data_IF_702990553496
#
_entry.id   IF_702990553496
#
_cell.length_a   1.000
_cell.length_b   1.000
_cell.length_c   1.000
_cell.angle_alpha   90.00
_cell.angle_beta   90.00
_cell.angle_gamma   90.00
#
_symmetry.space_group_name_H-M   'P 1'
#
loop_
_entity.id
_entity.type
_entity.pdbx_description
1 polymer ?
#
# COMPACT_ATOMS: atom_id res chain seq x y z
N UNK A 1 32.26 -22.50 55.56
CA UNK A 1 32.25 -23.82 54.67
C UNK A 1 31.62 -23.03 53.65
N UNK A 2 32.37 -22.88 52.08
CA UNK A 2 33.81 -23.06 51.91
C UNK A 2 33.77 -22.57 50.08
N UNK A 3 34.61 -21.53 50.29
CA UNK A 3 35.14 -21.32 48.85
C UNK A 3 35.85 -22.62 47.81
N UNK A 4 36.05 -22.58 46.71
CA UNK A 4 36.80 -23.41 45.96
C UNK A 4 36.87 -22.94 44.98
N UNK A 5 37.90 -21.98 44.69
CA UNK A 5 38.26 -21.45 43.57
C UNK A 5 38.92 -22.94 42.58
N UNK A 6 38.73 -23.33 40.94
CA UNK A 6 39.43 -24.23 40.23
C UNK A 6 40.27 -23.55 39.50
N UNK A 7 41.87 -23.74 39.55
CA UNK A 7 43.24 -23.07 39.27
C UNK A 7 43.01 -23.87 37.67
N UNK A 8 44.00 -22.98 36.94
CA UNK A 8 44.70 -23.20 36.00
C UNK A 8 45.72 -24.32 35.78
N UNK A 9 46.28 -24.65 34.42
CA UNK A 9 47.81 -25.88 34.89
C UNK A 9 47.95 -26.46 33.48
N UNK A 10 49.01 -25.89 32.52
CA UNK A 10 49.00 -26.82 31.29
C UNK A 10 50.09 -27.97 31.45
N UNK A 11 50.35 -28.37 30.30
CA UNK A 11 51.19 -29.56 29.87
C UNK A 11 51.77 -29.16 28.05
N UNK A 12 52.91 -29.26 28.08
CA UNK A 12 53.85 -29.17 27.42
C UNK A 12 54.14 -30.32 26.18
N UNK A 13 54.49 -29.84 24.91
CA UNK A 13 56.19 -30.55 24.63
C UNK A 13 55.94 -30.43 23.11
N UNK A 14 56.57 -31.06 22.12
CA UNK A 14 58.09 -30.01 21.45
C UNK A 14 57.78 -30.55 20.06
N UNK A 15 58.47 -29.13 19.06
CA UNK A 15 59.16 -29.01 17.59
C UNK A 15 59.96 -30.32 17.27
N UNK A 16 59.49 -30.63 16.03
CA UNK A 16 60.42 -30.53 14.88
C UNK A 16 60.19 -30.61 13.31
N UNK A 17 61.61 -29.83 13.16
CA UNK A 17 61.97 -30.09 12.18
C UNK A 17 61.00 -29.68 10.30
N UNK A 18 61.46 -29.15 9.45
CA UNK A 18 61.08 -29.00 8.28
C UNK A 18 62.12 -29.54 7.25
N UNK A 19 62.67 -29.67 6.22
CA UNK A 19 61.87 -29.05 4.87
C UNK A 19 61.46 -29.90 3.82
N UNK A 20 60.96 -29.23 2.55
CA UNK A 20 60.39 -29.66 1.29
C UNK A 20 59.77 -28.81 0.38
N UNK A 21 59.76 -27.72 -0.43
CA UNK A 21 59.11 -27.52 -1.49
C UNK A 21 60.06 -28.19 -2.72
N UNK A 22 59.34 -28.61 -3.98
CA UNK A 22 59.04 -27.97 -4.94
C UNK A 22 57.79 -28.19 -5.91
N UNK A 23 57.54 -26.51 -6.45
CA UNK A 23 56.85 -26.19 -7.38
C UNK A 23 56.08 -27.42 -8.48
N UNK A 24 54.88 -27.19 -8.76
CA UNK A 24 54.10 -27.14 -10.10
C UNK A 24 52.36 -26.40 -10.00
N UNK A 25 52.24 -25.33 -10.55
CA UNK A 25 51.02 -25.24 -11.74
C UNK A 25 49.31 -25.63 -10.84
N UNK A 26 48.95 -24.68 -10.82
CA UNK A 26 47.68 -24.00 -11.43
C UNK A 26 46.57 -25.05 -10.69
N UNK A 27 45.92 -24.31 -9.55
CA UNK A 27 44.77 -24.06 -9.84
C UNK A 27 43.94 -22.58 -9.99
N UNK A 28 43.80 -22.50 -10.94
CA UNK A 28 42.26 -21.05 -11.29
C UNK A 28 42.11 -20.41 -9.79
N UNK A 29 42.40 -19.21 -10.20
CA UNK A 29 41.22 -18.39 -9.11
C UNK A 29 39.73 -18.48 -9.56
N UNK A 30 39.08 -19.07 -8.52
CA UNK A 30 37.66 -18.57 -8.64
C UNK A 30 37.02 -17.33 -8.63
N UNK A 31 36.50 -16.99 -9.69
CA UNK A 31 35.88 -15.41 -9.35
C UNK A 31 34.75 -15.85 -8.78
N UNK A 32 34.66 -15.05 -7.81
CA UNK A 32 33.00 -14.84 -6.93
C UNK A 32 32.40 -14.52 -7.61
N UNK A 33 31.49 -15.69 -8.22
CA UNK A 33 29.86 -15.56 -9.16
C UNK A 33 29.09 -15.11 -7.75
N UNK A 34 28.78 -13.98 -8.15
CA UNK A 34 27.99 -13.23 -7.43
C UNK A 34 26.40 -13.93 -7.68
N UNK A 35 25.64 -14.20 -7.19
CA UNK A 35 24.41 -15.14 -7.30
C UNK A 35 23.30 -14.32 -8.07
N UNK A 36 24.06 -14.20 -9.43
CA UNK A 36 22.89 -13.42 -10.37
C UNK A 36 21.23 -13.63 -10.02
N UNK A 37 20.41 -12.85 -9.51
CA UNK A 37 19.21 -12.63 -9.17
C UNK A 37 18.53 -13.29 -9.95
N UNK A 38 17.60 -14.96 -9.36
CA UNK A 38 16.54 -15.02 -10.43
C UNK A 38 15.32 -14.52 -10.12
N UNK A 39 15.17 -13.21 -10.44
CA UNK A 39 13.86 -12.76 -10.90
C UNK A 39 13.53 -13.07 -12.33
N UNK A 40 12.60 -14.26 -11.91
CA UNK A 40 11.84 -15.11 -12.88
C UNK A 40 11.38 -13.62 -13.39
N UNK A 41 11.09 -12.91 -14.33
CA UNK A 41 9.69 -12.11 -15.10
C UNK A 41 8.53 -12.58 -15.07
N UNK A 42 8.30 -13.13 -13.99
CA UNK A 42 6.53 -12.88 -13.70
C UNK A 42 5.79 -11.79 -14.16
N UNK A 43 4.83 -12.05 -15.02
CA UNK A 43 4.03 -10.80 -15.41
C UNK A 43 3.60 -9.91 -13.70
N UNK A 44 3.97 -9.04 -13.77
CA UNK A 44 3.58 -8.45 -12.29
C UNK A 44 2.18 -7.74 -12.80
N UNK A 45 1.22 -8.52 -12.26
CA UNK A 45 -0.49 -8.38 -11.75
C UNK A 45 -0.58 -7.55 -10.90
N UNK A 46 -0.63 -6.02 -11.88
CA UNK A 46 -0.57 -4.86 -11.35
C UNK A 46 -2.10 -3.98 -11.82
N UNK A 47 -2.56 -3.68 -11.09
CA UNK A 47 -3.45 -2.22 -12.05
C UNK A 47 -3.42 -0.64 -11.14
N UNK A 48 -3.18 0.20 -11.25
CA UNK A 48 -3.60 2.00 -10.53
C UNK A 48 -4.91 1.77 -11.28
N UNK A 49 -5.50 2.83 -10.19
CA UNK A 49 -6.53 3.19 -9.99
C UNK A 49 -6.46 4.57 -8.96
N UNK A 50 -8.00 5.31 -9.55
CA UNK A 50 -7.98 6.74 -8.87
C UNK A 50 -9.30 6.98 -8.24
N UNK A 51 -9.26 7.39 -7.32
CA UNK A 51 -10.48 8.15 -6.66
C UNK A 51 -10.67 9.51 -6.68
N UNK A 52 -11.41 9.95 -6.77
CA UNK A 52 -11.34 11.88 -6.15
C UNK A 52 -12.73 12.07 -5.56
N UNK A 53 -12.76 12.92 -4.61
CA UNK A 53 -13.80 13.99 -3.75
C UNK A 53 -13.04 14.79 -3.87
N UNK A 54 -14.18 15.89 -4.18
CA UNK A 54 -13.83 17.79 -4.27
C UNK A 54 -12.24 17.70 -4.93
N UNK A 55 -11.14 18.25 -4.28
CA UNK A 55 -9.85 18.18 -4.30
C UNK A 55 -8.80 17.35 -4.13
N UNK A 56 -9.66 16.41 -3.31
CA UNK A 56 -8.73 15.04 -2.79
C UNK A 56 -8.53 14.23 -4.15
N UNK A 57 -7.65 13.45 -4.07
CA UNK A 57 -7.15 12.18 -5.30
C UNK A 57 -6.57 11.32 -4.33
N UNK A 58 -6.89 9.75 -4.88
CA UNK A 58 -6.33 8.85 -3.63
C UNK A 58 -5.90 8.36 -5.16
N UNK A 59 -4.72 7.49 -5.27
CA UNK A 59 -4.53 6.93 -6.12
C UNK A 59 -3.78 5.91 -5.91
N UNK A 60 -4.51 3.92 -5.71
CA UNK A 60 -4.29 2.95 -5.52
C UNK A 60 -3.45 2.38 -6.17
N UNK A 61 -2.56 1.62 -5.66
CA UNK A 61 -1.96 0.44 -6.67
C UNK A 61 -2.11 -0.99 -5.81
N UNK A 62 -3.12 -1.47 -6.76
CA UNK A 62 -3.33 -3.02 -6.69
C UNK A 62 -1.93 -3.96 -6.89
N UNK A 63 -1.85 -4.93 -5.96
CA UNK A 63 -1.15 -6.23 -6.70
C UNK A 63 -1.56 -7.27 -6.13
N UNK A 64 -1.34 -8.45 -6.69
CA UNK A 64 -1.61 -10.16 -5.85
C UNK A 64 -0.61 -10.16 -5.06
N UNK A 65 -1.15 -10.44 -3.62
CA UNK A 65 -0.59 -10.41 -2.18
C UNK A 65 -1.41 -11.51 -1.29
N UNK A 66 -1.52 -10.68 0.00
CA UNK A 66 -1.70 -11.09 0.62
C UNK A 66 -3.03 -10.58 1.99
N UNK A 67 -3.40 -9.50 1.25
CA UNK A 67 -4.81 -8.91 1.65
C UNK A 67 -4.05 -6.96 2.58
N UNK A 68 -2.89 -6.85 2.37
CA UNK A 68 -2.45 -6.00 3.30
C UNK A 68 -3.01 -4.43 2.54
N UNK A 69 -3.64 -3.82 3.38
CA UNK A 69 -4.11 -2.26 2.62
C UNK A 69 -3.19 -1.23 3.56
N UNK A 70 -2.58 -0.63 2.49
CA UNK A 70 -1.98 0.72 3.32
C UNK A 70 -2.05 2.08 2.67
N UNK A 71 -2.29 3.35 3.54
CA UNK A 71 -2.78 4.76 3.27
C UNK A 71 -1.38 5.12 3.45
N UNK A 72 -0.68 5.34 2.62
CA UNK A 72 0.55 6.32 3.09
C UNK A 72 1.55 6.10 3.91
N UNK A 73 1.36 4.65 3.68
CA UNK A 73 2.76 3.75 4.60
C UNK A 73 1.84 3.78 5.89
N UNK A 74 0.65 4.31 6.19
CA UNK A 74 -0.09 3.62 7.72
C UNK A 74 -0.67 2.31 6.98
N UNK A 75 -1.29 1.66 8.47
CA UNK A 75 -2.15 0.75 8.03
C UNK A 75 -3.52 1.28 8.26
N UNK A 76 -4.65 0.58 7.35
CA UNK A 76 -6.15 1.26 7.16
C UNK A 76 -6.88 1.46 8.68
N UNK A 77 -6.16 0.85 9.63
CA UNK A 77 -7.20 0.88 11.19
C UNK A 77 -6.84 2.16 11.61
N UNK A 78 -5.46 2.53 11.09
CA UNK A 78 -4.94 3.58 11.88
C UNK A 78 -5.11 5.37 11.07
N UNK A 79 -6.28 5.01 10.19
CA UNK A 79 -6.26 6.59 9.50
C UNK A 79 -7.53 7.67 10.39
N UNK A 80 -7.04 8.63 10.26
CA UNK A 80 -7.73 9.61 10.96
C UNK A 80 -8.50 10.49 10.05
N UNK A 81 -9.16 10.64 10.57
CA UNK A 81 -10.25 10.87 11.82
C UNK A 81 -11.21 9.82 12.13
N UNK A 82 -10.82 9.17 13.37
CA UNK A 82 -11.60 7.93 14.12
C UNK A 82 -13.29 7.34 13.20
N UNK A 83 -14.19 8.57 13.55
CA UNK A 83 -15.65 8.85 13.40
C UNK A 83 -15.64 8.51 11.64
N UNK A 84 -14.95 8.76 11.06
CA UNK A 84 -14.91 8.36 9.57
C UNK A 84 -13.77 7.36 9.13
N UNK A 85 -13.46 6.42 10.17
CA UNK A 85 -12.61 5.29 9.17
C UNK A 85 -13.61 4.10 8.66
N UNK A 86 -14.54 4.06 10.12
CA UNK A 86 -15.93 3.18 9.12
C UNK A 86 -15.97 3.78 7.54
N UNK A 87 -16.03 4.55 6.97
CA UNK A 87 -16.33 4.99 5.78
C UNK A 87 -15.24 4.74 4.80
N UNK A 88 -13.84 4.16 5.57
CA UNK A 88 -13.11 3.93 4.78
C UNK A 88 -13.31 2.39 4.46
N UNK A 89 -13.58 1.49 5.39
CA UNK A 89 -14.17 0.13 5.60
C UNK A 89 -15.29 -0.56 4.50
N UNK A 90 -16.07 0.67 4.50
CA UNK A 90 -17.28 0.20 4.19
C UNK A 90 -17.21 -0.86 2.63
N UNK A 91 -15.91 -0.46 1.75
CA UNK A 91 -15.73 -1.69 0.50
C UNK A 91 -15.44 -3.07 1.24
N UNK A 92 -14.75 -2.90 1.77
CA UNK A 92 -13.84 -4.13 2.40
C UNK A 92 -15.35 -5.38 3.27
N UNK A 93 -16.18 -3.83 3.88
CA UNK A 93 -16.99 -4.97 4.84
C UNK A 93 -18.05 -5.57 3.99
N UNK A 94 -18.40 -4.66 2.67
CA UNK A 94 -20.10 -5.30 2.03
C UNK A 94 -19.17 -6.40 0.98
N UNK A 95 -17.62 -6.42 0.96
CA UNK A 95 -17.58 -7.88 -0.07
C UNK A 95 -16.92 -8.58 0.39
N UNK A 96 -16.60 -8.45 1.80
CA UNK A 96 -16.15 -9.25 2.87
C UNK A 96 -14.58 -9.53 2.70
N UNK A 97 -14.27 -10.00 3.65
CA UNK A 97 -12.44 -10.11 3.63
C UNK A 97 -12.12 -10.92 2.69
N UNK A 98 -12.46 -12.31 2.09
CA UNK A 98 -12.26 -13.24 1.01
C UNK A 98 -11.67 -12.86 -0.35
N UNK A 99 -12.35 -11.72 -0.55
CA UNK A 99 -11.86 -11.30 -1.53
C UNK A 99 -10.57 -10.19 -1.86
N UNK A 100 -10.43 -9.80 -0.83
CA UNK A 100 -9.16 -9.14 -0.38
C UNK A 100 -8.16 -10.12 -0.32
N UNK A 101 -8.55 -11.18 0.62
CA UNK A 101 -6.91 -11.97 1.02
C UNK A 101 -6.15 -12.40 -0.47
N UNK A 102 -6.60 -12.30 -1.32
CA UNK A 102 -5.40 -12.82 -2.97
C UNK A 102 -4.73 -11.21 -3.61
N UNK A 103 -5.29 -9.83 -3.00
CA UNK A 103 -4.79 -8.43 -3.19
C UNK A 103 -4.48 -7.43 -2.21
N UNK A 104 -2.94 -6.73 -2.81
CA UNK A 104 -2.38 -5.76 -1.67
C UNK A 104 -2.61 -4.99 -2.38
N UNK A 105 -3.08 -3.24 -1.34
CA UNK A 105 -3.47 -2.48 -2.00
C UNK A 105 -1.96 -1.52 -1.63
N UNK A 106 -2.00 -0.51 -2.13
CA UNK A 106 -0.88 0.64 -1.54
C UNK A 106 -1.86 2.04 -2.13
N UNK A 107 -2.36 2.83 -1.03
CA UNK A 107 -2.67 3.91 -1.17
C UNK A 107 -2.02 5.01 -1.03
N UNK A 108 -1.81 6.29 -2.19
CA UNK A 108 -0.91 7.80 -2.05
C UNK A 108 -2.41 8.07 -1.92
N UNK A 109 -2.38 9.03 -1.52
CA UNK A 109 -3.41 10.60 -0.96
C UNK A 109 -2.53 11.90 -1.22
N UNK A 110 -3.44 12.51 -1.69
CA UNK A 110 -3.09 13.89 -1.86
C UNK A 110 -4.31 15.10 -1.91
N UNK A 111 -3.96 15.87 -1.37
CA UNK A 111 -4.48 17.46 -2.03
C UNK A 111 -5.97 17.02 -0.82
N UNK A 112 -6.55 18.59 -0.96
CA UNK A 112 -8.02 18.55 -0.22
C UNK A 112 -7.95 18.19 1.09
N UNK A 113 -9.26 18.15 2.42
CA UNK A 113 -9.17 17.50 3.31
C UNK A 113 -9.43 16.50 4.53
N UNK A 114 -9.50 16.26 5.26
CA UNK A 114 -9.64 15.14 5.76
C UNK A 114 -10.57 14.14 5.17
N UNK A 115 -12.08 14.51 5.20
CA UNK A 115 -13.52 14.36 4.79
C UNK A 115 -13.13 13.87 3.19
N UNK A 116 -12.64 14.74 2.17
CA UNK A 116 -12.47 14.37 0.90
C UNK A 116 -11.73 13.10 0.54
N UNK A 117 -10.52 13.23 1.94
CA UNK A 117 -9.57 12.18 0.97
C UNK A 117 -9.92 10.96 1.63
N UNK A 118 -11.22 10.76 2.31
CA UNK A 118 -11.65 9.40 3.26
C UNK A 118 -12.52 8.86 2.01
N UNK A 119 -13.49 9.45 1.66
CA UNK A 119 -14.14 9.26 0.24
C UNK A 119 -13.45 9.18 -0.91
N UNK A 120 -12.11 10.00 -0.69
CA UNK A 120 -11.41 9.24 -2.25
C UNK A 120 -10.83 8.00 -2.40
N UNK A 121 -10.44 7.72 -0.65
CA UNK A 121 -9.89 6.77 -0.62
C UNK A 121 -10.82 5.66 -0.61
N UNK A 122 -12.02 5.42 -0.28
CA UNK A 122 -13.10 4.36 -0.20
C UNK A 122 -12.98 4.08 -1.43
N UNK A 123 -13.23 5.43 -2.33
CA UNK A 123 -13.54 4.94 -3.97
C UNK A 123 -12.60 4.36 -4.87
N UNK A 124 -11.30 4.64 -4.02
CA UNK A 124 -9.98 4.04 -5.01
C UNK A 124 -9.80 2.36 -4.27
N UNK A 125 -10.28 2.06 -3.60
CA UNK A 125 -10.16 0.76 -3.28
C UNK A 125 -11.62 -0.15 -4.05
N UNK A 126 -12.40 0.72 -3.90
CA UNK A 126 -13.70 -0.06 -4.50
C UNK A 126 -13.31 -0.13 -5.84
N UNK A 127 -13.19 0.69 -6.63
CA UNK A 127 -12.49 0.72 -8.36
C UNK A 127 -10.82 -0.30 -8.58
N UNK A 128 -10.03 -0.01 -7.70
CA UNK A 128 -9.02 -0.97 -8.05
C UNK A 128 -9.53 -2.42 -8.02
N UNK A 129 -10.35 -2.98 -6.62
CA UNK A 129 -10.67 -4.12 -6.77
C UNK A 129 -11.65 -4.56 -7.89
N UNK A 130 -12.44 -3.88 -8.41
CA UNK A 130 -13.19 -4.08 -9.74
C UNK A 130 -12.46 -4.19 -10.99
N UNK A 131 -11.14 -3.30 -11.39
CA UNK A 131 -10.22 -3.40 -12.24
C UNK A 131 -9.67 -4.29 -12.18
N UNK A 132 -9.35 -4.67 -10.76
CA UNK A 132 -8.24 -6.15 -10.93
C UNK A 132 -8.70 -7.10 -11.21
N UNK A 133 -10.02 -7.22 -10.99
CA UNK A 133 -11.51 -8.77 -11.24
C UNK A 133 -11.28 -8.65 -12.74
N UNK A 134 -11.32 -7.54 -13.27
CA UNK A 134 -12.05 -7.26 -14.82
C UNK A 134 -10.46 -7.86 -15.34
N UNK A 135 -9.14 -7.31 -15.27
CA UNK A 135 -7.94 -7.79 -16.06
C UNK A 135 -7.12 -9.32 -15.73
N UNK A 136 -7.91 -9.76 -14.46
CA UNK A 136 -6.74 -10.82 -14.14
C UNK A 136 -8.27 -12.06 -13.00
N UNK A 137 -9.19 -12.26 -13.36
CA UNK A 137 -9.90 -13.21 -12.84
C UNK A 137 -11.16 -13.44 -13.88
N UNK A 138 -12.22 -12.99 -13.78
CA UNK A 138 -13.27 -13.19 -14.52
C UNK A 138 -14.60 -12.18 -14.46
N UNK A 139 -15.10 -12.09 -15.74
CA UNK A 139 -16.25 -10.67 -15.57
C UNK A 139 -17.15 -10.78 -15.20
N UNK A 140 -17.98 -12.14 -14.88
CA UNK A 140 -18.93 -12.70 -13.79
C UNK A 140 -19.10 -12.21 -12.04
N UNK A 141 -17.49 -12.63 -11.90
CA UNK A 141 -17.34 -12.34 -10.43
C UNK A 141 -16.94 -10.88 -10.29
N UNK A 142 -16.63 -10.24 -11.45
CA UNK A 142 -16.67 -8.22 -11.78
C UNK A 142 -18.04 -8.21 -11.38
N UNK A 143 -19.22 -8.15 -12.40
CA UNK A 143 -20.54 -8.06 -12.59
C UNK A 143 -20.83 -8.24 -11.18
N UNK A 144 -20.73 -8.96 -10.25
CA UNK A 144 -21.15 -8.85 -9.30
C UNK A 144 -21.02 -8.28 -8.20
N UNK A 145 -19.49 -7.94 -7.74
CA UNK A 145 -18.87 -7.12 -7.18
C UNK A 145 -19.35 -5.75 -7.65
N UNK A 146 -19.52 -5.42 -8.88
CA UNK A 146 -20.18 -4.01 -9.58
C UNK A 146 -21.31 -4.09 -8.99
N UNK A 147 -22.55 -4.54 -9.36
CA UNK A 147 -23.74 -4.93 -8.52
C UNK A 147 -23.92 -4.50 -7.04
N UNK A 148 -23.62 -5.47 -6.16
CA UNK A 148 -23.40 -5.25 -4.91
C UNK A 148 -22.65 -3.91 -4.39
N UNK A 149 -21.64 -3.05 -5.10
CA UNK A 149 -21.31 -1.87 -4.83
C UNK A 149 -22.13 -0.62 -5.08
N UNK A 150 -22.99 -0.88 -6.69
CA UNK A 150 -23.64 -0.12 -7.29
C UNK A 150 -25.18 0.38 -6.49
N UNK A 151 -25.47 -0.77 -5.68
CA UNK A 151 -26.86 -1.21 -5.33
C UNK A 151 -26.82 -0.62 -3.33
N UNK A 152 -25.65 -0.54 -2.93
CA UNK A 152 -25.16 -0.11 -1.81
C UNK A 152 -25.07 1.60 -2.21
N UNK A 153 -23.92 2.47 -2.69
CA UNK A 153 -23.66 3.40 -2.91
C UNK A 153 -22.83 3.27 -4.33
N UNK A 154 -23.74 4.57 -5.43
CA UNK A 154 -23.18 5.15 -6.65
C UNK A 154 -21.91 5.41 -6.29
N UNK A 155 -21.49 6.16 -5.65
CA UNK A 155 -20.39 6.82 -5.19
C UNK A 155 -19.35 6.39 -5.04
N UNK A 156 -19.26 4.98 -4.74
CA UNK A 156 -17.91 4.12 -4.60
C UNK A 156 -17.55 4.19 -5.82
N UNK A 157 -17.87 3.62 -7.20
CA UNK A 157 -17.21 3.99 -8.11
C UNK A 157 -17.29 5.09 -9.33
N UNK A 158 -18.35 6.11 -8.94
CA UNK A 158 -18.36 6.94 -9.65
C UNK A 158 -18.51 8.42 -9.02
N UNK A 159 -17.74 9.23 -9.38
CA UNK A 159 -16.88 10.08 -8.64
C UNK A 159 -17.91 11.68 -8.41
N UNK A 160 -18.03 12.21 -7.45
CA UNK A 160 -18.83 13.30 -7.45
C UNK A 160 -18.52 14.60 -8.08
N UNK A 161 -18.92 15.22 -9.44
CA UNK A 161 -17.88 16.10 -9.90
C UNK A 161 -18.13 17.35 -9.22
N UNK A 162 -18.95 17.73 -8.23
CA UNK A 162 -19.03 18.95 -7.39
C UNK A 162 -18.28 19.69 -6.93
N UNK A 163 -18.10 21.24 -7.15
CA UNK A 163 -17.12 21.76 -7.37
C UNK A 163 -17.15 23.02 -6.29
N UNK A 164 -16.06 23.70 -5.78
CA UNK A 164 -16.99 24.78 -4.83
C UNK A 164 -16.71 26.01 -6.19
N UNK A 165 -17.90 27.12 -5.98
CA UNK A 165 -17.82 28.17 -7.37
C UNK A 165 -17.15 28.97 -6.74
N UNK A 166 -16.43 30.05 -7.99
CA UNK A 166 -15.66 30.95 -7.84
C UNK A 166 -16.55 32.20 -6.88
N UNK A 167 -15.72 32.71 -6.09
CA UNK A 167 -15.93 34.42 -5.45
C UNK A 167 -16.51 35.15 -6.72
N UNK A 168 -17.74 36.11 -6.39
CA UNK A 168 -17.90 37.13 -7.21
C UNK A 168 -17.89 38.36 -6.18
N UNK A 169 -17.74 39.34 -7.39
CA UNK A 169 -17.83 40.79 -6.67
C UNK A 169 -18.85 41.27 -5.93
N UNK A 170 -18.08 42.15 -4.72
CA UNK A 170 -20.13 42.67 -4.09
C UNK A 170 -20.69 41.93 -2.92
N UNK A 171 -19.71 40.90 -2.66
CA UNK A 171 -20.35 39.71 -1.86
C UNK A 171 -18.75 38.82 -1.24
N UNK A 172 -19.30 38.39 0.50
CA UNK A 172 -18.72 37.00 0.61
C UNK A 172 -17.96 35.87 0.27
N UNK A 173 -19.15 35.95 -0.63
CA UNK A 173 -18.90 34.47 -1.32
C UNK A 173 -19.36 34.14 -2.76
N UNK A 174 -19.46 33.37 -3.09
CA UNK A 174 -19.96 32.88 -4.56
C UNK A 174 -21.47 33.77 -4.98
N UNK A 175 -22.34 33.79 -4.29
CA UNK A 175 -23.50 34.17 -4.14
C UNK A 175 -24.47 35.20 -3.24
N UNK A 176 -23.63 34.87 -1.93
CA UNK A 176 -23.42 36.16 -0.65
C UNK A 176 -23.36 37.86 -1.21
N UNK A 177 -24.46 38.04 -0.90
CA UNK A 177 -23.82 39.89 -1.36
C UNK A 177 -24.20 40.54 -0.16
N UNK A 178 -23.41 41.73 -0.03
CA UNK A 178 -23.49 42.55 1.35
C UNK A 178 -24.41 43.54 0.97
N UNK A 179 -25.04 43.32 2.69
CA UNK A 179 -26.31 44.13 3.17
C UNK A 179 -26.32 45.46 2.52
N UNK A 180 -27.40 45.77 1.69
CA UNK A 180 -27.65 47.26 1.34
C UNK A 180 -28.56 48.06 2.55
N UNK A 181 -28.27 48.95 2.80
CA UNK A 181 -28.98 49.74 3.40
C UNK A 181 -29.41 51.22 2.71
N UNK A 182 -30.71 51.56 3.23
CA UNK A 182 -31.38 52.92 2.60
C UNK A 182 -31.62 53.74 3.80
N UNK A 183 -32.31 55.26 2.65
CA UNK A 183 -32.44 56.57 3.35
C UNK A 183 -34.04 56.90 3.05
#
# INVERSE_FOLDING_TARGET
MALVEFNMGPISKPLHSVPGRPTAMGVTSQPSICPLNPNPLMPHESVQCFGRKKTAVAVTYCKRGRGLIKINGCPIELVEPEILRFKAYEPILLLGRHRFAGVDMRIRVKGGGHTSQIYAIRQSIAKALVAFYQKYVDEQSKKEIKDILVRYDRTLLVADPRRCEPKKFGGRGARARFQKSYR
#
